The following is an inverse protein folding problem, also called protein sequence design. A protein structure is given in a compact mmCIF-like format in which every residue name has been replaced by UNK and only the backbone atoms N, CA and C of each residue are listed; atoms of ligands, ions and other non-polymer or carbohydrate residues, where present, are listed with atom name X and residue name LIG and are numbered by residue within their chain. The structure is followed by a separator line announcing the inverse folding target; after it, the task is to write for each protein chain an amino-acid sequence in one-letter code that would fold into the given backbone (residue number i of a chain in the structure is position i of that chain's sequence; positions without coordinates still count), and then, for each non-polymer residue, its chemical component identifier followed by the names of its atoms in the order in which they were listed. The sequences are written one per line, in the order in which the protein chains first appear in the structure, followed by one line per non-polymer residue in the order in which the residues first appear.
data_IF_931016226423
#
_entry.id   IF_931016226423
#
_cell.length_a   1.000
_cell.length_b   1.000
_cell.length_c   1.000
_cell.angle_alpha   90.00
_cell.angle_beta   90.00
_cell.angle_gamma   90.00
#
_symmetry.space_group_name_H-M   'P 1'
#
loop_
_entity.id
_entity.type
_entity.pdbx_description
1 polymer ?
#
# COMPACT_ATOMS: atom_id res chain seq x y z
N UNK A 1 -18.65 5.74 -10.81
CA UNK A 1 -18.74 6.07 -9.37
C UNK A 1 -18.98 6.94 -8.77
N UNK A 2 -17.71 7.64 -8.90
CA UNK A 2 -17.63 9.13 -8.24
C UNK A 2 -18.51 9.94 -8.54
N UNK A 3 -19.13 10.47 -9.56
CA UNK A 3 -19.89 11.21 -9.43
C UNK A 3 -21.58 11.41 -8.93
N UNK A 4 -21.85 9.56 -9.16
CA UNK A 4 -22.86 8.70 -7.96
C UNK A 4 -22.56 9.01 -6.62
N UNK A 5 -21.60 9.17 -6.74
CA UNK A 5 -20.87 9.08 -4.49
C UNK A 5 -21.34 10.50 -4.36
N UNK A 6 -20.54 11.65 -5.24
CA UNK A 6 -20.82 12.63 -4.74
C UNK A 6 -22.59 13.38 -4.79
N UNK A 7 -23.08 12.84 -5.39
CA UNK A 7 -24.56 13.35 -5.40
C UNK A 7 -25.42 13.50 -4.60
N UNK A 8 -24.95 11.90 -3.76
CA UNK A 8 -25.56 11.66 -2.37
C UNK A 8 -25.41 13.00 -1.12
N UNK A 9 -24.31 13.81 -1.08
CA UNK A 9 -24.19 14.53 -0.28
C UNK A 9 -23.68 15.80 -1.21
N UNK A 10 -23.77 17.00 0.15
CA UNK A 10 -23.51 18.55 0.13
C UNK A 10 -21.86 18.30 0.17
N UNK A 11 -21.76 18.76 -1.59
CA UNK A 11 -20.35 19.69 -2.40
C UNK A 11 -19.40 20.39 -1.12
N UNK A 12 -20.23 21.13 -0.29
CA UNK A 12 -19.74 21.73 0.66
C UNK A 12 -19.03 21.40 1.61
N UNK A 13 -19.28 20.07 2.04
CA UNK A 13 -18.71 19.09 2.73
C UNK A 13 -18.52 17.97 2.41
N UNK A 14 -17.80 17.98 1.11
CA UNK A 14 -17.10 17.41 0.86
C UNK A 14 -15.68 18.09 0.87
N UNK A 15 -14.45 16.40 0.36
CA UNK A 15 -13.32 17.08 0.59
C UNK A 15 -12.72 16.01 -0.09
N UNK A 16 -11.42 16.63 -0.73
CA UNK A 16 -10.70 15.69 -1.58
C UNK A 16 -8.96 15.40 -0.74
N UNK A 17 -8.45 14.39 0.05
CA UNK A 17 -7.52 14.31 0.43
C UNK A 17 -6.66 14.07 -0.76
N UNK A 18 -5.35 14.34 -0.81
CA UNK A 18 -4.34 13.91 -1.60
C UNK A 18 -3.28 14.43 -1.27
N UNK A 19 -1.99 13.13 -1.14
CA UNK A 19 -0.95 13.26 -1.33
C UNK A 19 0.02 14.16 -1.36
N UNK A 20 1.37 15.20 -1.66
CA UNK A 20 1.92 15.61 -1.99
C UNK A 20 1.89 15.50 -3.82
N UNK A 21 2.49 14.05 -4.50
CA UNK A 21 2.65 14.32 -6.09
C UNK A 21 1.38 14.89 -6.28
N UNK A 22 0.50 13.88 -6.02
CA UNK A 22 -0.86 14.05 -6.72
C UNK A 22 -1.10 15.78 -6.56
N UNK A 23 -0.88 16.51 -5.61
CA UNK A 23 -1.57 17.98 -5.39
C UNK A 23 -0.24 18.75 -5.97
N UNK A 24 0.70 18.61 -6.60
CA UNK A 24 1.27 19.03 -7.18
C UNK A 24 1.15 18.54 -8.88
N UNK A 25 1.17 17.46 -9.52
CA UNK A 25 0.26 17.21 -10.86
C UNK A 25 -1.11 18.51 -10.67
N UNK A 26 -2.11 18.26 -9.80
CA UNK A 26 -3.14 19.48 -9.60
C UNK A 26 -2.76 20.67 -9.70
N UNK A 27 -1.72 20.51 -9.44
CA UNK A 27 -1.24 22.47 -9.25
C UNK A 27 -0.63 22.74 -10.67
N UNK A 28 0.37 21.87 -10.92
CA UNK A 28 1.05 22.37 -12.27
C UNK A 28 -0.43 22.10 -13.74
N UNK A 29 -1.10 21.40 -13.55
CA UNK A 29 -2.47 21.27 -14.42
C UNK A 29 -3.05 22.33 -14.83
N UNK A 30 -3.46 23.55 -13.35
CA UNK A 30 -4.24 24.71 -13.33
C UNK A 30 -3.47 25.77 -13.73
N UNK A 31 -1.71 25.66 -13.23
CA UNK A 31 -1.02 26.76 -13.76
C UNK A 31 -0.71 26.64 -15.09
N UNK A 32 -1.03 25.63 -15.99
CA UNK A 32 -0.78 25.56 -17.47
C UNK A 32 -1.97 26.57 -17.85
N UNK A 33 -3.11 26.41 -17.12
CA UNK A 33 -4.49 26.64 -17.85
C UNK A 33 -4.97 28.09 -17.36
N UNK A 34 -3.85 28.51 -16.92
CA UNK A 34 -4.28 29.77 -15.89
C UNK A 34 -5.55 29.77 -15.10
N UNK A 35 -6.07 28.77 -14.52
CA UNK A 35 -6.62 28.90 -13.18
C UNK A 35 -6.10 29.02 -12.20
N UNK A 36 -6.90 29.73 -11.50
CA UNK A 36 -6.79 30.52 -10.32
C UNK A 36 -7.51 29.16 -8.78
N UNK A 37 -7.43 29.33 -7.70
CA UNK A 37 -8.04 28.98 -6.89
C UNK A 37 -8.14 27.71 -6.11
N UNK A 38 -7.80 26.82 -7.03
CA UNK A 38 -7.95 25.25 -6.73
C UNK A 38 -7.47 25.43 -4.99
N UNK A 39 -6.37 25.58 -4.43
CA UNK A 39 -5.68 25.80 -2.95
C UNK A 39 -6.35 26.56 -1.93
N UNK A 40 -7.58 27.69 -2.67
CA UNK A 40 -8.15 28.41 -2.02
C UNK A 40 -8.77 27.47 -0.63
N UNK A 41 -8.97 27.67 0.22
CA UNK A 41 -9.24 27.07 1.76
C UNK A 41 -8.72 25.66 1.91
N UNK A 42 -7.33 25.13 0.98
CA UNK A 42 -6.75 24.07 1.46
C UNK A 42 -6.24 24.21 3.17
N UNK A 43 -6.16 22.59 3.41
CA UNK A 43 -5.33 22.36 4.67
C UNK A 43 -4.15 21.68 4.95
N UNK A 44 -3.34 21.84 4.77
CA UNK A 44 -1.83 20.80 5.17
C UNK A 44 -2.08 20.46 6.38
N UNK A 45 -1.82 18.87 6.10
CA UNK A 45 -1.48 18.09 7.61
C UNK A 45 -0.23 18.27 8.04
N UNK A 46 0.98 18.30 7.57
CA UNK A 46 2.08 18.44 8.40
C UNK A 46 2.02 19.80 8.94
N UNK A 47 1.84 20.31 9.70
CA UNK A 47 2.09 21.64 10.38
C UNK A 47 2.33 22.16 11.79
N UNK A 48 2.36 20.80 12.40
CA UNK A 48 3.05 20.68 13.84
C UNK A 48 3.94 19.15 14.03
N UNK A 49 5.07 19.59 15.45
CA UNK A 49 5.92 18.86 15.26
C UNK A 49 5.33 17.40 15.68
N UNK A 50 5.59 16.53 15.20
CA UNK A 50 6.94 15.93 14.62
C UNK A 50 7.62 15.90 13.06
N UNK A 51 6.00 16.25 12.79
CA UNK A 51 5.76 16.54 11.07
C UNK A 51 6.51 17.79 10.41
N UNK A 52 6.59 18.68 11.17
CA UNK A 52 6.88 19.88 10.29
C UNK A 52 8.12 20.25 10.07
N UNK A 53 8.98 18.86 10.26
CA UNK A 53 9.86 19.42 8.94
C UNK A 53 9.85 18.88 7.75
N UNK A 54 8.56 18.43 7.30
CA UNK A 54 8.30 17.67 6.22
C UNK A 54 7.54 18.31 5.54
N UNK A 55 7.10 19.60 5.50
CA UNK A 55 5.73 20.35 5.04
C UNK A 55 6.03 20.42 3.73
N UNK A 56 7.30 20.30 2.93
CA UNK A 56 7.09 20.70 1.76
C UNK A 56 7.06 19.09 1.11
N UNK A 57 6.55 18.43 1.86
CA UNK A 57 5.45 17.33 1.59
C UNK A 57 4.81 16.79 1.68
N UNK A 58 3.91 17.28 2.97
CA UNK A 58 2.15 17.91 2.95
C UNK A 58 1.26 17.14 2.57
N UNK A 59 0.41 16.15 2.79
CA UNK A 59 -0.69 15.89 2.36
C UNK A 59 -1.86 17.01 2.26
N UNK A 60 -2.86 17.28 1.35
CA UNK A 60 -3.68 18.01 1.20
C UNK A 60 -5.02 18.03 1.64
N UNK A 61 -5.75 18.42 2.29
CA UNK A 61 -7.10 18.49 3.07
C UNK A 61 -7.83 19.55 1.80
N UNK A 62 -8.53 19.47 0.80
CA UNK A 62 -9.02 20.00 -0.52
C UNK A 62 -10.23 20.46 -0.43
N UNK A 63 -11.13 21.58 -0.30
CA UNK A 63 -12.62 21.29 -0.46
C UNK A 63 -13.19 21.07 -2.00
N UNK A 64 -13.85 20.15 -2.14
CA UNK A 64 -14.26 19.80 -3.22
C UNK A 64 -14.92 20.84 -3.47
N UNK A 65 -14.85 21.51 -5.05
CA UNK A 65 -14.99 22.30 -5.72
C UNK A 65 -15.42 22.39 -7.74
N UNK A 66 -16.03 23.13 -8.19
CA UNK A 66 -16.78 22.56 -9.62
C UNK A 66 -14.95 23.11 -10.08
N UNK A 67 -14.06 23.89 -9.67
CA UNK A 67 -12.94 23.90 -10.32
C UNK A 67 -11.81 22.83 -9.60
N UNK A 68 -11.85 22.36 -8.89
CA UNK A 68 -11.53 20.77 -8.37
C UNK A 68 -11.64 19.87 -9.33
N UNK A 69 -13.03 19.54 -9.50
CA UNK A 69 -13.83 18.63 -10.63
C UNK A 69 -13.66 18.98 -12.14
N UNK A 70 -12.90 20.18 -12.79
CA UNK A 70 -12.44 20.47 -13.74
C UNK A 70 -11.24 19.86 -14.30
N UNK A 71 -10.76 18.89 -13.08
CA UNK A 71 -9.34 18.34 -13.70
C UNK A 71 -9.13 17.31 -14.64
N UNK A 72 -8.20 16.76 -15.15
CA UNK A 72 -8.50 15.70 -15.73
C UNK A 72 -8.89 13.94 -15.03
N UNK A 73 -9.22 13.19 -15.84
CA UNK A 73 -9.54 11.65 -14.49
C UNK A 73 -8.35 11.28 -14.40
N UNK A 74 -7.26 11.40 -14.79
CA UNK A 74 -6.14 10.74 -14.25
C UNK A 74 -5.43 11.18 -12.96
N UNK A 75 -6.10 12.63 -12.68
CA UNK A 75 -5.93 12.99 -11.54
C UNK A 75 -6.90 13.12 -10.70
N UNK A 76 -8.26 13.25 -10.91
CA UNK A 76 -9.08 12.64 -10.24
C UNK A 76 -9.16 11.52 -9.54
N UNK A 77 -9.48 10.34 -10.19
CA UNK A 77 -8.82 9.05 -9.95
C UNK A 77 -7.94 9.00 -9.11
N UNK A 78 -6.85 9.75 -8.59
CA UNK A 78 -5.42 10.11 -7.37
C UNK A 78 -6.51 10.49 -5.91
N UNK A 79 -5.97 9.87 -5.04
CA UNK A 79 -6.60 10.51 -3.55
C UNK A 79 -7.78 9.77 -3.14
N UNK A 80 -8.69 10.31 -1.86
CA UNK A 80 -9.03 9.86 -1.04
C UNK A 80 -10.37 10.92 -1.01
N UNK A 81 -11.64 10.73 -1.44
CA UNK A 81 -12.84 11.34 -1.28
C UNK A 81 -13.15 11.31 0.38
N UNK A 82 -13.95 12.28 0.72
CA UNK A 82 -14.35 12.41 2.22
C UNK A 82 -15.71 13.54 2.07
N UNK A 83 -16.51 12.79 3.10
CA UNK A 83 -17.61 14.02 3.23
C UNK A 83 -17.59 13.62 4.99
N UNK A 84 -18.40 14.52 5.33
CA UNK A 84 -18.40 15.23 6.83
C UNK A 84 -19.21 16.09 7.04
N UNK A 85 -20.14 15.86 8.05
CA UNK A 85 -20.93 16.88 8.51
C UNK A 85 -20.34 18.32 9.60
N UNK A 86 -19.22 17.54 10.25
CA UNK A 86 -18.24 18.54 10.94
C UNK A 86 -17.46 19.75 10.50
N UNK A 87 -17.16 20.44 10.80
CA UNK A 87 -16.29 21.74 10.41
C UNK A 87 -14.89 20.89 9.29
N UNK A 88 -14.32 21.46 8.93
CA UNK A 88 -13.40 21.54 7.71
C UNK A 88 -11.98 21.64 9.09
N UNK A 89 -12.22 22.23 9.94
CA UNK A 89 -11.09 22.05 10.87
C UNK A 89 -10.64 21.13 11.91
N UNK A 90 -11.90 20.56 12.17
CA UNK A 90 -12.51 19.70 13.19
C UNK A 90 -11.50 18.19 11.80
N UNK A 91 -12.31 18.02 11.25
CA UNK A 91 -11.94 17.09 9.80
C UNK A 91 -10.69 17.34 9.88
N UNK A 92 -10.35 18.26 9.71
CA UNK A 92 -8.67 18.70 9.31
C UNK A 92 -7.19 18.24 10.87
N UNK A 93 -8.06 17.95 12.00
CA UNK A 93 -7.46 18.08 13.38
C UNK A 93 -7.60 16.39 13.46
N UNK A 94 -8.52 15.89 13.12
CA UNK A 94 -8.55 14.36 13.48
C UNK A 94 -7.37 13.80 12.10
N UNK A 95 -7.91 14.32 11.38
CA UNK A 95 -6.65 13.50 10.42
C UNK A 95 -5.17 13.74 10.72
N UNK A 96 -5.03 14.85 11.06
CA UNK A 96 -3.67 15.13 11.75
C UNK A 96 -3.27 14.00 12.86
N UNK A 97 -4.57 13.78 13.64
CA UNK A 97 -4.29 12.87 15.09
C UNK A 97 -3.89 12.28 14.52
N UNK A 98 -4.45 10.98 13.51
CA UNK A 98 -4.02 9.80 13.00
C UNK A 98 -2.49 9.91 11.94
N UNK A 99 -1.69 10.97 11.74
CA UNK A 99 -0.38 10.87 11.12
C UNK A 99 0.89 10.30 12.00
N UNK A 100 0.35 10.21 13.22
CA UNK A 100 1.24 9.91 14.41
C UNK A 100 0.42 8.32 15.24
N UNK A 101 1.00 7.39 14.56
CA UNK A 101 0.36 5.74 15.46
C UNK A 101 2.00 5.34 15.63
N UNK A 102 0.90 4.23 16.59
CA UNK A 102 2.06 3.49 17.15
C UNK A 102 1.89 1.99 16.27
N UNK A 103 3.64 1.39 16.27
CA UNK A 103 3.37 0.18 15.63
C UNK A 103 4.50 -0.05 16.29
N UNK A 104 4.32 -1.78 17.00
CA UNK A 104 4.89 -2.31 17.64
C UNK A 104 5.82 -1.15 18.66
N UNK A 105 4.87 -0.57 19.81
CA UNK A 105 5.82 0.21 20.84
C UNK A 105 6.48 1.35 20.44
N UNK A 106 6.31 1.52 18.92
CA UNK A 106 7.33 2.85 18.26
C UNK A 106 6.41 3.58 17.62
N UNK A 107 6.32 4.31 18.10
CA UNK A 107 5.64 6.11 17.06
C UNK A 107 6.06 5.89 15.30
N UNK A 108 5.48 5.84 14.61
CA UNK A 108 5.93 5.95 13.43
C UNK A 108 4.60 7.11 12.73
N UNK A 109 5.00 7.29 11.08
CA UNK A 109 4.40 8.31 10.42
C UNK A 109 3.43 7.39 9.79
N UNK A 110 2.02 7.50 10.04
CA UNK A 110 1.11 6.41 8.94
C UNK A 110 0.81 6.94 7.98
N UNK A 111 0.89 6.79 6.89
CA UNK A 111 0.61 7.56 5.97
C UNK A 111 -0.61 7.23 5.09
N UNK A 112 -1.78 6.96 5.83
CA UNK A 112 -3.16 6.79 5.56
C UNK A 112 -3.75 7.54 3.86
N UNK A 113 -3.10 8.75 3.59
CA UNK A 113 -3.12 9.51 2.63
C UNK A 113 -2.95 8.92 0.87
N UNK A 114 -1.84 7.99 1.51
CA UNK A 114 -1.55 6.99 0.60
C UNK A 114 -2.34 5.89 -0.29
N UNK A 115 -3.13 6.22 -0.82
CA UNK A 115 -4.43 4.95 -1.27
C UNK A 115 -3.62 3.88 -1.75
N UNK A 116 -2.32 3.71 -2.09
CA UNK A 116 -1.70 2.03 -1.86
C UNK A 116 -1.37 1.67 -0.83
N UNK A 117 -1.32 1.97 0.40
CA UNK A 117 -1.44 1.85 1.50
C UNK A 117 -2.89 1.68 2.33
N UNK A 118 -3.73 2.97 2.40
CA UNK A 118 -4.94 2.30 2.63
C UNK A 118 -5.70 1.51 1.93
N UNK A 119 -6.04 1.54 1.05
CA UNK A 119 -6.66 0.26 0.69
C UNK A 119 -6.40 -0.98 0.37
N UNK A 120 -4.94 -1.47 0.84
CA UNK A 120 -4.45 -2.94 1.54
C UNK A 120 -4.82 -2.74 3.13
N UNK A 121 -4.47 -1.99 3.71
CA UNK A 121 -5.19 -1.88 5.34
C UNK A 121 -6.17 -1.99 5.70
N UNK A 122 -7.28 -1.02 4.81
CA UNK A 122 -9.01 -1.26 5.28
C UNK A 122 -9.48 -2.62 5.46
N UNK A 123 -9.27 -3.60 4.61
CA UNK A 123 -9.86 -4.94 4.55
C UNK A 123 -9.59 -5.30 5.46
N UNK A 124 -8.55 -5.17 5.97
CA UNK A 124 -7.68 -6.21 7.84
C UNK A 124 -8.25 -5.45 8.67
N UNK A 125 -8.28 -4.67 9.05
CA UNK A 125 -9.74 -3.96 9.79
C UNK A 125 -10.57 -4.06 10.07
N UNK A 126 -11.16 -4.20 11.33
CA UNK A 126 -12.62 -4.67 12.05
C UNK A 126 -13.56 -3.38 11.62
N UNK A 127 -14.70 -3.69 11.64
CA UNK A 127 -15.63 -2.74 11.34
C UNK A 127 -15.77 -1.61 12.64
N UNK A 128 -15.29 -2.05 13.56
CA UNK A 128 -14.90 -0.83 14.65
C UNK A 128 -13.96 -0.50 14.35
N UNK A 129 -12.90 -0.79 14.26
CA UNK A 129 -11.34 -0.37 14.03
C UNK A 129 -11.73 1.29 12.47
N UNK A 130 -12.27 0.65 11.52
CA UNK A 130 -13.09 1.55 10.07
C UNK A 130 -13.57 2.33 11.00
N UNK A 131 -14.67 2.63 11.77
CA UNK A 131 -15.27 3.39 12.75
C UNK A 131 -14.20 4.49 13.40
N UNK A 132 -13.50 4.04 14.40
CA UNK A 132 -12.64 4.62 14.91
C UNK A 132 -11.56 5.10 13.82
N UNK A 133 -11.21 4.60 12.52
CA UNK A 133 -10.38 5.58 11.71
C UNK A 133 -10.88 6.77 11.29
N UNK A 134 -12.50 6.20 10.92
CA UNK A 134 -13.01 7.28 9.97
C UNK A 134 -13.19 8.34 11.08
N UNK A 135 -13.77 8.40 12.50
CA UNK A 135 -13.57 9.46 13.27
C UNK A 135 -14.85 10.35 13.07
N UNK A 136 -14.54 11.11 13.14
CA UNK A 136 -15.47 12.64 12.28
C UNK A 136 -16.04 12.78 10.96
N UNK A 137 -15.57 11.60 10.25
CA UNK A 137 -15.70 11.37 8.63
C UNK A 137 -16.86 10.43 8.73
N UNK A 138 -18.25 10.67 7.65
CA UNK A 138 -19.39 10.40 7.30
C UNK A 138 -18.84 9.10 6.39
N UNK A 139 -18.46 9.42 5.65
CA UNK A 139 -18.09 8.91 4.50
C UNK A 139 -16.76 8.83 3.74
N UNK A 140 -16.26 7.73 3.14
CA UNK A 140 -14.91 7.54 2.38
C UNK A 140 -15.59 7.19 1.25
N UNK A 141 -14.41 7.55 0.21
CA UNK A 141 -14.19 7.13 -1.30
C UNK A 141 -12.64 6.70 -1.95
N UNK A 142 -12.59 6.29 -1.84
CA UNK A 142 -11.55 5.79 -2.18
C UNK A 142 -11.36 4.81 -4.19
N UNK A 143 -11.01 5.06 -5.09
CA UNK A 143 -10.45 4.42 -5.99
C UNK A 143 -8.76 3.74 -5.97
N UNK A 144 -9.24 2.52 -6.30
CA UNK A 144 -7.66 1.78 -6.02
C UNK A 144 -6.61 2.37 -7.13
N UNK A 145 -5.39 2.71 -6.62
CA UNK A 145 -4.16 3.38 -8.22
C UNK A 145 -4.30 1.78 -8.83
N UNK A 146 -4.62 2.24 -10.16
CA UNK A 146 -4.40 1.38 -11.46
C UNK A 146 -2.89 0.64 -11.66
N UNK A 147 -2.53 -0.24 -11.04
CA UNK A 147 -1.23 -1.01 -10.84
C UNK A 147 -0.76 -0.53 -12.13
N UNK A 148 -0.10 0.10 -12.79
CA UNK A 148 0.94 0.20 -13.76
C UNK A 148 1.83 -0.92 -13.60
N UNK A 149 1.56 -1.86 -14.50
CA UNK A 149 1.99 -2.80 -14.72
C UNK A 149 3.55 -2.50 -14.70
N UNK A 150 4.39 -3.53 -14.10
CA UNK A 150 5.95 -2.80 -13.60
C UNK A 150 7.24 -3.57 -15.22
N UNK A 151 5.75 -3.73 -15.93
CA UNK A 151 6.27 -4.15 -17.51
C UNK A 151 6.74 -2.93 -18.24
N UNK A 152 6.20 -1.31 -17.48
CA UNK A 152 7.34 -0.59 -18.47
C UNK A 152 8.11 0.29 -18.45
N UNK A 153 8.64 -0.02 -16.73
CA UNK A 153 10.25 0.24 -15.96
C UNK A 153 11.01 -1.20 -16.43
N UNK A 154 11.02 -2.32 -17.25
CA UNK A 154 11.78 -3.44 -17.89
C UNK A 154 11.63 -3.44 -19.67
N UNK A 155 10.64 -2.44 -20.11
CA UNK A 155 10.69 -2.44 -21.75
C UNK A 155 12.02 -2.06 -22.41
N UNK A 156 13.02 -1.51 -21.42
CA UNK A 156 14.47 -0.96 -22.13
C UNK A 156 15.36 -2.55 -23.19
N UNK A 157 14.63 -3.56 -22.54
CA UNK A 157 15.00 -4.53 -23.12
C UNK A 157 14.20 -5.67 -23.53
N UNK A 158 14.20 -5.65 -25.35
CA UNK A 158 13.98 -6.98 -25.99
C UNK A 158 12.26 -6.57 -26.34
N UNK A 159 12.23 -7.03 -27.50
CA UNK A 159 10.70 -6.91 -28.09
C UNK A 159 10.40 -8.49 -28.41
N UNK A 160 9.24 -9.06 -27.87
CA UNK A 160 8.97 -10.03 -28.62
C UNK A 160 6.97 -10.27 -28.02
N UNK A 161 6.29 -10.21 -28.93
CA UNK A 161 4.94 -10.59 -28.96
C UNK A 161 4.43 -11.55 -28.41
N UNK A 162 3.09 -11.60 -27.12
CA UNK A 162 1.84 -12.41 -27.26
C UNK A 162 1.13 -11.81 -26.61
N UNK A 163 -0.09 -11.65 -27.02
CA UNK A 163 -1.16 -11.26 -25.84
C UNK A 163 -1.18 -12.90 -25.17
N UNK A 164 -1.55 -12.37 -24.35
CA UNK A 164 -2.57 -12.69 -23.16
C UNK A 164 -3.52 -11.96 -22.43
N UNK A 165 -5.10 -12.01 -22.59
CA UNK A 165 -6.16 -11.78 -22.25
C UNK A 165 -6.27 -12.18 -20.83
N UNK A 166 -5.45 -11.37 -19.85
CA UNK A 166 -5.50 -10.94 -18.53
C UNK A 166 -6.76 -10.64 -18.13
N UNK A 167 -8.26 -11.74 -17.85
CA UNK A 167 -9.38 -11.03 -16.96
C UNK A 167 -8.56 -10.15 -15.92
N UNK A 168 -8.56 -9.01 -16.08
CA UNK A 168 -8.47 -8.07 -15.15
C UNK A 168 -9.31 -8.18 -14.18
N UNK A 169 -8.66 -8.22 -13.02
CA UNK A 169 -9.22 -8.02 -11.21
C UNK A 169 -10.03 -6.71 -11.73
N UNK A 170 -11.17 -6.57 -11.60
CA UNK A 170 -12.34 -5.45 -11.07
C UNK A 170 -11.45 -4.65 -10.09
N UNK A 171 -10.82 -3.91 -9.84
CA UNK A 171 -10.11 -2.85 -8.93
C UNK A 171 -11.40 -1.73 -8.79
N UNK A 172 -11.99 -2.53 -7.81
CA UNK A 172 -13.74 -1.51 -7.04
C UNK A 172 -13.19 -0.49 -6.46
N UNK A 173 -14.10 0.69 -6.47
CA UNK A 173 -13.82 2.01 -5.27
C UNK A 173 -14.48 0.86 -4.13
N UNK A 174 -13.54 1.73 -3.27
CA UNK A 174 -13.69 0.96 -1.86
C UNK A 174 -14.71 2.23 -1.17
N UNK A 175 -15.53 2.19 -0.89
CA UNK A 175 -16.70 2.85 0.03
C UNK A 175 -16.88 2.41 1.06
N UNK A 176 -16.53 3.35 2.31
CA UNK A 176 -16.65 3.10 4.06
C UNK A 176 -17.48 4.47 4.23
N UNK A 177 -19.23 3.79 5.21
CA UNK A 177 -20.26 4.52 5.97
C UNK A 177 -19.67 4.42 7.06
N UNK A 178 -19.78 5.59 7.91
CA UNK A 178 -19.71 5.94 9.43
C UNK A 178 -20.69 6.42 9.99
N UNK A 179 -21.72 6.02 10.90
CA UNK A 179 -22.90 6.03 11.58
C UNK A 179 -22.78 6.94 12.75
N UNK A 180 -20.85 6.46 13.37
CA UNK A 180 -21.37 7.08 14.61
C UNK A 180 -19.83 8.49 14.51
N UNK A 181 -20.14 9.05 13.49
CA UNK A 181 -19.49 10.17 12.88
C UNK A 181 -19.52 11.99 13.94
N UNK A 182 -21.13 11.64 13.96
CA UNK A 182 -21.51 13.12 14.64
C UNK A 182 -20.93 12.96 16.61
N UNK A 183 -21.37 11.62 17.07
CA UNK A 183 -20.59 11.12 18.48
C UNK A 183 -18.63 11.38 18.41
N UNK A 184 -18.46 11.57 17.20
CA UNK A 184 -17.12 11.33 17.60
C UNK A 184 -16.12 12.92 18.63
N UNK A 185 -15.30 12.53 19.09
CA UNK A 185 -14.72 13.55 19.49
C UNK A 185 -12.97 13.25 18.94
N UNK A 186 -12.53 14.38 18.86
CA UNK A 186 -11.17 14.45 18.09
C UNK A 186 -9.87 13.97 19.10
N UNK A 187 -9.13 13.14 19.08
CA UNK A 187 -8.23 12.75 19.79
C UNK A 187 -7.01 13.62 19.38
N UNK A 188 -6.35 14.14 20.53
CA UNK A 188 -4.89 14.79 20.52
C UNK A 188 -3.60 14.27 20.40
N UNK A 189 -3.52 13.02 21.48
CA UNK A 189 -2.14 12.08 21.63
C UNK A 189 -2.39 10.80 20.29
N UNK A 190 -1.07 10.52 20.17
CA UNK A 190 -0.93 9.03 20.05
C UNK A 190 -1.87 8.29 19.89
N UNK A 191 -2.64 7.89 18.97
CA UNK A 191 -3.88 7.05 20.00
C UNK A 191 -4.40 6.04 18.85
N UNK A 192 -3.82 5.66 17.71
CA UNK A 192 -3.78 4.87 16.50
C UNK A 192 -2.87 3.84 16.75
N UNK A 193 -3.34 2.58 16.98
CA UNK A 193 -2.55 1.35 16.92
C UNK A 193 -2.42 1.02 15.82
N UNK A 194 -1.33 0.61 14.94
CA UNK A 194 -1.55 -0.42 13.76
C UNK A 194 -0.57 -1.50 14.48
N UNK A 195 -1.91 -2.23 14.14
CA UNK A 195 -2.01 -3.99 14.43
C UNK A 195 -1.16 -4.85 13.64
N UNK A 196 0.05 -5.56 13.79
CA UNK A 196 0.45 -6.60 12.85
C UNK A 196 -0.52 -6.83 11.58
N UNK A 197 -1.92 -7.33 12.01
CA UNK A 197 -3.01 -7.38 11.38
C UNK A 197 -3.37 -6.94 10.04
N UNK A 198 -3.45 -5.12 10.57
CA UNK A 198 -3.34 -4.12 9.12
C UNK A 198 -2.17 -4.26 8.36
N UNK A 199 -1.21 -4.63 8.87
CA UNK A 199 -0.10 -4.84 7.45
C UNK A 199 0.21 -6.08 6.71
N UNK A 200 -0.40 -6.93 7.25
CA UNK A 200 -1.00 -8.51 6.34
C UNK A 200 -1.15 -8.22 4.75
N UNK A 201 -2.17 -6.87 4.48
CA UNK A 201 -2.56 -6.57 3.26
C UNK A 201 -1.55 -5.83 2.68
N UNK A 202 -0.64 -5.09 3.40
CA UNK A 202 0.72 -4.67 2.47
C UNK A 202 1.53 -5.26 2.12
N UNK A 203 1.73 -6.71 2.51
CA UNK A 203 2.69 -7.91 1.86
C UNK A 203 2.47 -7.90 0.73
N UNK A 204 2.96 -7.60 -0.30
CA UNK A 204 3.22 -7.78 -1.66
C UNK A 204 4.30 -9.14 -2.24
N UNK A 205 3.73 -9.61 -2.61
CA UNK A 205 4.13 -11.32 -2.66
C UNK A 205 5.31 -11.30 -3.68
N UNK A 206 4.79 -10.21 -5.03
CA UNK A 206 5.80 -10.10 -6.29
C UNK A 206 7.02 -9.05 -5.98
N UNK A 207 6.55 -8.40 -5.42
CA UNK A 207 7.72 -6.95 -4.40
C UNK A 207 8.90 -7.92 -4.26
N UNK A 208 8.44 -8.54 -2.56
CA UNK A 208 8.95 -9.72 -1.86
C UNK A 208 9.78 -10.71 -3.17
N UNK A 209 9.26 -11.36 -4.14
CA UNK A 209 9.96 -12.69 -4.56
C UNK A 209 10.77 -11.96 -5.92
N UNK A 210 10.62 -10.06 -6.11
CA UNK A 210 11.95 -9.78 -6.86
C UNK A 210 13.08 -9.61 -6.05
N UNK A 211 12.79 -9.38 -5.21
CA UNK A 211 14.05 -8.40 -3.84
C UNK A 211 14.91 -9.84 -3.74
N UNK A 212 14.11 -11.10 -3.18
CA UNK A 212 14.69 -11.77 -2.79
C UNK A 212 15.41 -12.90 -4.34
N UNK A 213 15.04 -12.51 -5.40
CA UNK A 213 15.56 -12.61 -6.66
C UNK A 213 16.75 -12.27 -7.43
N UNK A 214 16.32 -10.66 -7.05
CA UNK A 214 17.89 -10.00 -7.32
C UNK A 214 19.10 -10.46 -6.07
N UNK A 215 18.67 -10.68 -4.48
CA UNK A 215 19.13 -10.90 -3.99
C UNK A 215 20.00 -12.36 -4.46
N UNK A 216 18.97 -13.38 -4.44
CA UNK A 216 19.60 -14.61 -4.72
C UNK A 216 20.81 -14.52 -6.23
N UNK A 217 20.36 -13.67 -7.23
CA UNK A 217 21.22 -13.84 -8.53
C UNK A 217 22.89 -13.69 -8.22
N UNK A 218 22.65 -12.56 -7.30
CA UNK A 218 24.17 -11.83 -5.95
C UNK A 218 24.89 -13.12 -5.43
N UNK A 219 24.04 -13.79 -4.85
CA UNK A 219 24.98 -14.37 -4.39
C UNK A 219 24.71 -16.32 -3.95
N UNK A 220 23.82 -16.65 -5.08
CA UNK A 220 23.53 -17.98 -5.91
C UNK A 220 23.40 -17.98 -7.05
N UNK A 221 24.19 -17.82 -8.15
CA UNK A 221 23.98 -17.35 -9.23
C UNK A 221 23.63 -19.05 -10.07
N UNK A 222 24.29 -19.66 -9.41
CA UNK A 222 24.45 -21.11 -9.88
C UNK A 222 23.04 -21.91 -9.80
N UNK A 223 22.32 -21.61 -8.67
CA UNK A 223 20.97 -22.18 -8.45
C UNK A 223 19.77 -21.37 -8.78
N UNK A 224 20.58 -19.89 -9.51
CA UNK A 224 19.37 -19.51 -9.93
C UNK A 224 19.45 -19.62 -11.66
N UNK A 225 20.40 -19.84 -12.36
CA UNK A 225 20.59 -20.94 -13.48
C UNK A 225 20.00 -21.82 -13.67
N UNK A 226 19.40 -22.58 -12.59
CA UNK A 226 18.96 -23.98 -12.68
C UNK A 226 17.31 -23.21 -13.11
N UNK A 227 17.25 -22.37 -12.54
CA UNK A 227 15.60 -22.34 -13.02
C UNK A 227 15.09 -21.79 -14.26
N UNK A 228 14.13 -22.44 -14.67
CA UNK A 228 13.32 -22.07 -15.94
C UNK A 228 12.60 -20.47 -16.20
N UNK A 229 11.92 -20.41 -14.72
CA UNK A 229 11.51 -18.98 -14.66
C UNK A 229 11.35 -18.60 -13.24
N UNK A 230 12.74 -17.73 -13.19
CA UNK A 230 13.14 -17.72 -11.34
C UNK A 230 12.30 -16.94 -11.00
N UNK A 231 11.60 -15.97 -11.09
CA UNK A 231 10.97 -14.95 -10.62
C UNK A 231 9.64 -15.48 -10.24
N UNK A 232 8.90 -16.27 -11.49
CA UNK A 232 7.48 -17.11 -11.45
C UNK A 232 7.51 -18.07 -10.46
N UNK A 233 8.63 -18.79 -10.22
CA UNK A 233 8.76 -19.67 -9.09
C UNK A 233 9.01 -19.41 -7.55
N UNK A 234 9.84 -18.15 -7.96
CA UNK A 234 9.88 -17.35 -6.00
C UNK A 234 8.38 -16.71 -6.00
N UNK A 235 7.36 -16.38 -6.98
CA UNK A 235 5.98 -15.67 -6.50
C UNK A 235 5.38 -16.60 -6.01
N UNK A 236 5.51 -17.89 -6.76
CA UNK A 236 4.84 -19.87 -6.64
C UNK A 236 4.91 -19.55 -5.29
N UNK A 237 6.36 -20.20 -4.57
CA UNK A 237 6.85 -20.43 -3.28
C UNK A 237 6.45 -19.39 -2.37
N UNK A 238 6.15 -18.15 -2.71
CA UNK A 238 5.78 -17.33 -1.54
C UNK A 238 4.04 -17.63 -1.26
N UNK A 239 3.45 -17.82 -2.37
CA UNK A 239 1.57 -17.91 -2.36
C UNK A 239 1.66 -18.66 -1.63
N UNK A 240 2.51 -20.61 -1.98
CA UNK A 240 2.35 -21.37 -0.97
C UNK A 240 2.33 -21.13 0.28
N UNK A 241 3.34 -20.44 0.63
CA UNK A 241 3.82 -19.98 2.28
C UNK A 241 3.23 -19.45 2.69
N UNK A 242 2.21 -18.35 1.81
CA UNK A 242 1.20 -17.49 2.19
C UNK A 242 0.30 -18.65 2.82
N UNK A 243 -0.27 -19.56 1.91
CA UNK A 243 -1.19 -20.43 2.31
C UNK A 243 -1.08 -21.16 3.22
N UNK A 244 0.23 -21.52 3.69
CA UNK A 244 1.00 -22.25 4.89
C UNK A 244 0.71 -21.09 6.57
N UNK A 245 0.41 -19.92 6.08
CA UNK A 245 0.30 -19.03 6.86
C UNK A 245 1.74 -18.88 8.08
N UNK A 246 3.14 -19.46 7.34
CA UNK A 246 4.29 -19.10 7.83
C UNK A 246 4.68 -17.22 7.50
N UNK A 247 5.61 -17.10 8.47
CA UNK A 247 5.68 -15.83 8.37
C UNK A 247 6.92 -15.01 7.56
N UNK A 248 7.18 -14.22 7.58
CA UNK A 248 8.16 -13.86 5.95
C UNK A 248 9.46 -14.37 6.28
N UNK A 249 9.74 -14.59 7.73
CA UNK A 249 11.33 -14.90 7.92
C UNK A 249 11.48 -16.58 7.44
N UNK A 250 10.01 -16.90 7.79
CA UNK A 250 10.02 -18.81 7.46
C UNK A 250 9.90 -18.74 5.78
N UNK A 251 8.72 -17.84 5.53
CA UNK A 251 8.43 -18.07 4.15
C UNK A 251 9.93 -18.27 3.61
N UNK A 252 10.94 -17.25 3.66
CA UNK A 252 11.53 -17.25 2.88
C UNK A 252 12.70 -18.33 2.42
N UNK A 253 12.97 -18.99 3.74
CA UNK A 253 13.74 -19.92 4.06
C UNK A 253 13.01 -21.23 3.85
N UNK A 254 11.83 -21.35 3.83
CA UNK A 254 10.86 -22.40 3.21
C UNK A 254 11.15 -22.32 1.72
N UNK A 255 11.03 -21.39 1.15
CA UNK A 255 10.65 -21.38 -0.63
C UNK A 255 12.28 -21.61 -0.80
N UNK A 256 13.14 -21.64 0.01
CA UNK A 256 14.86 -21.63 -0.46
C UNK A 256 15.20 -22.92 -0.38
N UNK A 257 14.54 -23.41 0.75
CA UNK A 257 14.68 -25.17 0.90
C UNK A 257 14.08 -25.84 -0.58
N UNK A 258 12.78 -25.28 -0.56
CA UNK A 258 12.06 -26.34 -2.23
C UNK A 258 12.97 -26.18 -3.09
N UNK A 259 13.38 -24.59 -3.37
CA UNK A 259 14.54 -24.21 -5.05
C UNK A 259 15.48 -25.10 -4.69
N UNK A 260 16.13 -25.20 -3.73
CA UNK A 260 17.15 -25.61 -3.39
C UNK A 260 17.25 -28.01 -3.47
N UNK A 261 16.12 -28.12 -3.08
CA UNK A 261 15.50 -29.56 -3.40
C UNK A 261 15.36 -30.15 -5.01
N UNK A 262 14.81 -29.20 -5.27
CA UNK A 262 14.59 -28.74 -7.06
C UNK A 262 15.55 -28.86 -7.57
N UNK A 263 16.32 -28.20 -7.79
CA UNK A 263 17.62 -27.93 -8.40
C UNK A 263 18.82 -28.73 -7.84
N UNK A 264 18.59 -29.60 -7.11
CA UNK A 264 19.67 -30.38 -6.12
C UNK A 264 20.94 -29.49 -5.95
N UNK A 265 20.56 -28.87 -5.12
CA UNK A 265 21.96 -27.03 -4.71
C UNK A 265 21.91 -28.03 -2.92
N UNK A 266 22.99 -28.21 -2.71
CA UNK A 266 23.70 -29.02 -1.08
C UNK A 266 23.50 -27.63 -0.49
N UNK A 267 23.13 -28.29 0.87
CA UNK A 267 22.86 -27.41 1.78
C UNK A 267 24.04 -26.46 2.37
N UNK A 268 25.21 -27.32 2.22
CA UNK A 268 26.13 -26.30 2.55
C UNK A 268 26.58 -24.98 1.39
N UNK A 269 26.55 -25.44 0.40
CA UNK A 269 26.36 -23.65 -0.55
C UNK A 269 25.61 -22.79 -0.22
N UNK A 270 24.17 -23.24 0.55
CA UNK A 270 22.93 -22.44 1.05
C UNK A 270 23.64 -21.91 2.29
N UNK A 271 24.11 -22.57 2.98
CA UNK A 271 24.63 -21.92 4.43
C UNK A 271 25.80 -20.99 4.49
N UNK A 272 26.69 -21.28 3.39
CA UNK A 272 27.73 -20.37 3.48
C UNK A 272 27.59 -18.92 2.32
N UNK A 273 26.86 -19.24 1.17
CA UNK A 273 26.63 -18.42 0.53
C UNK A 273 25.10 -16.95 1.09
N UNK A 274 24.44 -17.28 2.22
CA UNK A 274 23.39 -16.67 2.45
C UNK A 274 23.56 -16.18 3.98
N UNK A 275 24.94 -16.82 4.63
CA UNK A 275 25.53 -17.04 5.73
C UNK A 275 24.52 -17.27 7.01
N UNK A 276 23.27 -18.46 6.84
CA UNK A 276 22.39 -18.85 7.59
C UNK A 276 23.46 -19.30 8.95
N UNK A 277 22.27 -18.77 10.25
CA UNK A 277 22.17 -19.12 11.45
C UNK A 277 22.05 -20.99 11.32
N UNK A 278 22.75 -20.93 12.98
CA UNK A 278 22.59 -22.59 13.17
C UNK A 278 21.04 -23.43 13.10
N UNK A 279 19.99 -21.94 13.56
CA UNK A 279 18.34 -22.31 13.79
C UNK A 279 17.91 -22.29 12.70
N UNK A 280 18.07 -21.70 11.15
CA UNK A 280 17.92 -21.24 9.81
C UNK A 280 18.58 -22.80 8.87
N UNK A 281 19.47 -23.42 9.66
CA UNK A 281 20.38 -24.46 8.84
C UNK A 281 19.55 -26.00 9.10
N UNK A 282 19.06 -25.76 10.76
CA UNK A 282 18.14 -27.01 11.34
C UNK A 282 17.06 -26.73 10.38
N UNK A 283 16.29 -25.76 10.45
CA UNK A 283 14.83 -25.64 9.42
C UNK A 283 14.97 -25.44 7.77
N UNK A 284 15.81 -25.17 7.18
CA UNK A 284 15.95 -25.53 5.51
C UNK A 284 16.45 -26.70 5.71
N UNK A 285 17.32 -27.39 6.15
CA UNK A 285 17.19 -29.28 6.15
C UNK A 285 16.20 -29.69 6.65
N UNK A 286 15.94 -29.26 7.64
CA UNK A 286 14.14 -30.24 7.75
C UNK A 286 13.31 -30.58 6.34
N UNK A 287 13.38 -29.29 6.22
CA UNK A 287 12.12 -28.70 4.81
C UNK A 287 12.92 -29.41 3.71
N UNK A 288 14.27 -29.85 3.64
CA UNK A 288 14.71 -30.45 2.15
C UNK A 288 14.58 -31.82 2.11
N UNK A 289 14.46 -32.19 3.75
CA UNK A 289 14.50 -33.80 4.21
C UNK A 289 12.79 -34.17 3.62
N UNK A 290 12.00 -33.38 3.81
CA UNK A 290 10.53 -33.61 4.14
C UNK A 290 10.15 -33.43 2.65
N UNK A 291 10.45 -34.39 1.41
CA UNK A 291 10.12 -33.58 0.20
C UNK A 291 8.71 -34.06 -0.22
N UNK A 292 7.87 -33.69 0.41
CA UNK A 292 6.35 -33.91 -0.23
C UNK A 292 5.90 -33.23 -1.62
N UNK A 293 7.53 -32.76 -2.09
CA UNK A 293 6.71 -31.05 -3.00
C UNK A 293 7.16 -31.35 -4.19
N UNK A 294 6.15 -31.29 -5.39
CA UNK A 294 6.29 -30.42 -6.45
C UNK A 294 6.45 -29.03 -6.16
N UNK A 295 6.95 -28.58 -6.75
CA UNK A 295 6.76 -27.12 -7.58
C UNK A 295 6.27 -26.82 -9.17
#
# INVERSE_FOLDING_TARGET
MRDTWLAKYDQKSCYWLLDHGTCEKAKNYFLEQAVQGFMTSAEPLFVDPPFDTLKAQTPWLIPVSDTALSLPESILSQGILLHSHAEKALVARHLRSLLNAELAEEQVLFRFYDTKVLTQMLPMMSLAEQSEFMGNIDAILIQPAFEESLEESLADNEATEKGAEEEGAETGFIVLENDKATEYEVRTEPWWIIAPEHLAGLYNIKHHAYAVSRRLWEVLPQLMSKLKTPLVTLETGFEKAKEQKLAKDEAELWVLAHIAHGTQTELDELVSSLKLDTKQQEYVQEWMENSAWQL
#
